data_IF_190838313570
#
_entry.id   IF_190838313570
#
_cell.length_a   1.000
_cell.length_b   1.000
_cell.length_c   1.000
_cell.angle_alpha   90.00
_cell.angle_beta   90.00
_cell.angle_gamma   90.00
#
_symmetry.space_group_name_H-M   'P 1'
#
loop_
_entity.id
_entity.type
_entity.pdbx_description
1 polymer ?
#
# COMPACT_ATOMS: atom_id res chain seq x y z
N UNK A 1 -18.50 -22.13 -17.13
CA UNK A 1 -16.86 -21.81 -16.44
C UNK A 1 -17.52 -20.15 -17.46
N UNK A 2 -16.76 -18.81 -16.24
CA UNK A 2 -17.00 -17.50 -16.52
C UNK A 2 -15.28 -17.52 -17.73
N UNK A 3 -15.78 -16.97 -18.77
CA UNK A 3 -14.61 -16.52 -19.86
C UNK A 3 -13.96 -16.37 -18.60
N UNK A 4 -12.50 -16.46 -18.76
CA UNK A 4 -11.41 -15.29 -17.70
C UNK A 4 -10.71 -14.59 -19.03
N UNK A 5 -11.13 -13.15 -18.87
CA UNK A 5 -9.81 -12.53 -19.48
C UNK A 5 -8.72 -12.82 -19.29
N UNK A 6 -7.72 -12.66 -20.72
CA UNK A 6 -6.23 -13.21 -20.57
C UNK A 6 -5.55 -12.14 -21.31
N UNK A 7 -4.29 -12.61 -20.86
CA UNK A 7 -3.34 -11.49 -21.71
C UNK A 7 -2.51 -12.69 -22.71
N UNK A 8 -1.75 -11.78 -23.61
CA UNK A 8 -0.92 -12.44 -24.52
C UNK A 8 0.59 -12.13 -23.78
N UNK A 9 1.18 -13.08 -23.49
CA UNK A 9 2.82 -13.03 -22.71
C UNK A 9 3.89 -13.17 -23.72
N UNK A 10 4.28 -12.61 -24.30
CA UNK A 10 5.72 -12.36 -25.49
C UNK A 10 6.79 -12.83 -24.62
N UNK A 11 7.44 -13.66 -25.56
CA UNK A 11 8.96 -14.00 -25.04
C UNK A 11 10.29 -13.77 -26.22
N UNK A 12 11.04 -13.78 -25.25
CA UNK A 12 12.28 -13.40 -26.10
C UNK A 12 13.56 -14.73 -27.17
N UNK A 13 12.55 -15.61 -26.56
CA UNK A 13 13.11 -17.08 -26.66
C UNK A 13 11.85 -18.02 -27.46
N UNK A 14 12.14 -19.26 -27.89
CA UNK A 14 11.43 -20.06 -28.54
C UNK A 14 11.09 -21.17 -27.06
N UNK A 15 9.93 -21.02 -27.40
CA UNK A 15 8.93 -22.13 -25.89
C UNK A 15 8.78 -23.24 -27.18
N UNK A 16 9.00 -24.76 -26.12
CA UNK A 16 9.11 -25.78 -26.82
C UNK A 16 7.47 -26.90 -26.09
N UNK A 17 6.90 -27.41 -27.37
CA UNK A 17 5.14 -27.75 -26.32
C UNK A 17 5.80 -28.93 -25.38
N UNK A 18 6.76 -29.34 -24.95
CA UNK A 18 6.81 -30.12 -23.76
C UNK A 18 7.29 -28.75 -22.69
N UNK A 19 7.74 -27.84 -22.40
CA UNK A 19 7.85 -26.75 -21.63
C UNK A 19 6.88 -26.19 -21.68
N UNK A 20 5.70 -26.22 -22.44
CA UNK A 20 4.68 -25.52 -22.22
C UNK A 20 3.69 -26.40 -21.46
N UNK A 21 3.68 -28.02 -21.41
CA UNK A 21 2.77 -28.75 -20.90
C UNK A 21 3.12 -28.50 -19.18
N UNK A 22 4.34 -28.76 -19.05
CA UNK A 22 4.85 -28.25 -17.77
C UNK A 22 4.65 -27.22 -17.07
N UNK A 23 4.55 -26.17 -17.68
CA UNK A 23 4.21 -24.78 -17.15
C UNK A 23 2.62 -25.11 -16.68
N UNK A 24 1.36 -25.29 -18.01
CA UNK A 24 0.67 -25.69 -17.42
C UNK A 24 0.10 -26.39 -16.16
N UNK A 25 0.89 -27.59 -16.33
CA UNK A 25 0.83 -28.53 -15.28
C UNK A 25 0.92 -27.77 -13.71
N UNK A 26 2.25 -26.87 -13.53
CA UNK A 26 2.65 -25.92 -12.27
C UNK A 26 2.00 -25.28 -12.44
N UNK A 27 1.28 -23.99 -13.02
CA UNK A 27 -0.04 -22.95 -12.47
C UNK A 27 -1.15 -23.38 -12.73
N UNK A 28 -1.29 -24.57 -12.82
CA UNK A 28 -2.93 -25.16 -13.40
C UNK A 28 -3.78 -24.11 -13.67
N UNK A 29 -3.18 -24.39 -15.11
CA UNK A 29 -4.02 -23.32 -16.07
C UNK A 29 -4.69 -24.17 -17.13
N UNK A 30 -5.24 -23.45 -17.89
CA UNK A 30 -6.15 -23.83 -19.19
C UNK A 30 -5.42 -23.02 -20.17
N UNK A 31 -4.19 -22.55 -20.25
CA UNK A 31 -3.38 -21.30 -20.61
C UNK A 31 -3.70 -21.97 -22.18
N UNK A 32 -3.70 -21.35 -22.99
CA UNK A 32 -3.55 -21.66 -24.79
C UNK A 32 -2.24 -20.99 -25.28
N UNK A 33 -0.97 -22.55 -26.08
CA UNK A 33 -0.13 -22.03 -26.61
C UNK A 33 -0.60 -21.40 -27.88
N UNK A 34 -0.07 -20.06 -28.12
CA UNK A 34 -0.11 -19.10 -29.47
C UNK A 34 0.25 -19.80 -30.45
N UNK A 35 1.58 -19.57 -29.77
CA UNK A 35 3.18 -19.92 -30.93
C UNK A 35 4.16 -20.28 -30.29
N UNK A 36 5.52 -20.20 -30.94
CA UNK A 36 6.14 -20.67 -30.19
C UNK A 36 6.90 -19.72 -28.99
N UNK A 37 6.63 -18.25 -29.48
CA UNK A 37 7.50 -17.33 -28.44
C UNK A 37 5.70 -16.68 -27.86
N UNK A 38 4.85 -16.94 -27.70
CA UNK A 38 3.63 -16.77 -27.05
C UNK A 38 2.64 -17.34 -26.48
N UNK A 39 2.34 -17.17 -25.23
CA UNK A 39 1.51 -17.91 -24.33
C UNK A 39 0.21 -17.08 -23.95
N UNK A 40 -1.44 -17.50 -23.83
CA UNK A 40 -2.53 -17.01 -22.81
C UNK A 40 -2.27 -16.89 -21.67
N UNK A 41 -2.02 -16.14 -20.86
CA UNK A 41 -2.03 -16.16 -19.25
C UNK A 41 -3.29 -15.49 -18.82
N UNK A 42 -3.54 -16.06 -17.76
CA UNK A 42 -4.93 -15.49 -16.97
C UNK A 42 -4.41 -14.21 -16.37
N UNK A 43 -5.49 -13.05 -16.43
CA UNK A 43 -5.15 -11.92 -15.77
C UNK A 43 -5.31 -12.18 -14.22
N UNK A 44 -4.37 -10.89 -13.27
CA UNK A 44 -4.40 -11.12 -12.03
C UNK A 44 -4.19 -12.71 -11.06
N UNK A 45 -3.52 -13.36 -11.45
CA UNK A 45 -3.15 -14.49 -10.96
C UNK A 45 -1.63 -13.98 -11.05
N UNK A 46 -0.61 -15.08 -9.88
CA UNK A 46 0.35 -15.45 -9.86
C UNK A 46 0.94 -16.78 -10.67
N UNK A 47 2.20 -16.26 -11.64
CA UNK A 47 2.59 -17.05 -12.68
C UNK A 47 4.01 -17.69 -12.70
N UNK A 48 4.44 -18.89 -12.31
CA UNK A 48 5.68 -19.40 -12.18
C UNK A 48 5.73 -19.62 -13.71
N UNK A 49 7.12 -18.92 -14.25
CA UNK A 49 7.44 -19.24 -15.53
C UNK A 49 8.68 -19.92 -15.62
N UNK A 50 9.10 -20.87 -14.31
CA UNK A 50 10.08 -21.44 -14.03
C UNK A 50 10.72 -22.60 -15.02
N UNK A 51 9.32 -23.22 -15.61
CA UNK A 51 9.41 -24.17 -16.77
C UNK A 51 10.00 -23.57 -18.32
N UNK A 52 9.69 -22.23 -18.27
CA UNK A 52 9.70 -21.12 -19.30
C UNK A 52 10.88 -20.75 -19.37
N UNK A 53 11.35 -20.22 -18.75
CA UNK A 53 12.80 -19.25 -18.74
C UNK A 53 13.31 -20.64 -18.87
N UNK A 54 14.63 -19.65 -19.80
CA UNK A 54 15.89 -20.59 -20.56
C UNK A 54 16.84 -20.79 -19.53
N UNK A 55 17.43 -22.02 -19.65
CA UNK A 55 17.86 -22.25 -18.77
C UNK A 55 19.88 -21.90 -19.54
N UNK A 56 20.00 -21.20 -19.12
CA UNK A 56 21.07 -20.08 -19.81
C UNK A 56 22.50 -20.77 -19.20
N UNK A 57 23.39 -21.45 -20.51
CA UNK A 57 24.61 -22.21 -20.13
C UNK A 57 24.80 -20.64 -19.44
N UNK A 58 25.73 -21.97 -18.65
CA UNK A 58 26.54 -21.50 -17.24
C UNK A 58 27.79 -21.00 -18.52
N UNK A 59 28.44 -19.76 -18.48
CA UNK A 59 29.21 -18.98 -18.90
C UNK A 59 30.53 -19.38 -17.08
N UNK A 60 31.35 -20.48 -17.69
CA UNK A 60 32.16 -21.12 -16.32
C UNK A 60 32.74 -19.88 -15.59
N UNK A 61 32.14 -19.48 -14.78
CA UNK A 61 32.88 -18.85 -13.70
C UNK A 61 32.26 -18.94 -12.35
N UNK A 62 32.24 -20.00 -11.33
CA UNK A 62 31.76 -19.95 -10.21
C UNK A 62 31.38 -19.21 -9.57
N UNK A 63 29.54 -19.00 -9.52
CA UNK A 63 29.00 -19.07 -8.37
C UNK A 63 27.51 -18.41 -8.96
N UNK A 64 26.46 -19.44 -8.06
CA UNK A 64 25.23 -19.55 -8.97
C UNK A 64 24.30 -19.53 -10.07
N UNK A 65 23.46 -20.38 -10.72
CA UNK A 65 22.88 -20.24 -12.18
C UNK A 65 22.16 -19.22 -11.90
N UNK A 66 22.09 -18.13 -13.00
CA UNK A 66 21.26 -16.66 -12.82
C UNK A 66 20.43 -16.61 -14.30
N UNK A 67 19.25 -16.91 -13.66
CA UNK A 67 18.41 -16.72 -14.69
C UNK A 67 18.12 -14.81 -14.86
N UNK A 68 19.18 -14.27 -14.97
CA UNK A 68 19.49 -12.45 -14.28
C UNK A 68 19.05 -12.02 -15.60
N UNK A 69 19.42 -12.28 -17.03
CA UNK A 69 18.78 -11.87 -18.26
C UNK A 69 17.02 -12.06 -18.55
N UNK A 70 16.88 -13.38 -18.02
CA UNK A 70 15.58 -13.61 -18.98
C UNK A 70 14.33 -12.79 -18.95
N UNK A 71 14.08 -12.64 -17.10
CA UNK A 71 12.94 -11.77 -17.16
C UNK A 71 12.79 -10.36 -16.87
N UNK A 72 14.08 -9.36 -17.23
CA UNK A 72 14.23 -8.04 -17.78
C UNK A 72 14.01 -8.17 -19.21
N UNK A 73 14.28 -8.53 -20.17
CA UNK A 73 14.24 -8.77 -21.26
C UNK A 73 12.55 -8.84 -21.73
N UNK A 74 11.90 -10.30 -20.64
CA UNK A 74 10.46 -10.46 -20.82
C UNK A 74 9.73 -9.27 -20.66
N UNK A 75 10.19 -8.87 -19.40
CA UNK A 75 9.52 -7.50 -18.75
C UNK A 75 9.64 -6.32 -19.98
N UNK A 76 10.51 -6.23 -20.60
CA UNK A 76 10.66 -4.80 -21.65
C UNK A 76 10.28 -5.64 -22.68
N UNK A 77 9.90 -6.51 -23.38
CA UNK A 77 8.64 -7.26 -24.36
C UNK A 77 7.11 -6.78 -24.14
N UNK A 78 7.09 -6.95 -22.84
CA UNK A 78 5.92 -7.04 -22.58
C UNK A 78 5.35 -5.59 -21.47
N UNK A 79 6.13 -4.07 -22.03
CA UNK A 79 6.06 -3.41 -21.22
C UNK A 79 4.59 -2.53 -21.11
N UNK A 80 3.80 -2.51 -21.90
CA UNK A 80 1.93 -2.55 -22.23
C UNK A 80 1.52 -3.05 -20.95
N UNK A 81 2.27 -4.67 -20.33
CA UNK A 81 1.35 -4.65 -19.05
C UNK A 81 2.07 -4.73 -17.80
N UNK A 82 1.33 -4.51 -17.10
CA UNK A 82 1.76 -3.45 -15.32
C UNK A 82 2.60 -5.22 -14.27
N UNK A 83 3.61 -5.79 -14.59
CA UNK A 83 4.35 -6.97 -14.26
C UNK A 83 4.82 -6.33 -13.12
N UNK A 84 5.01 -7.31 -12.05
CA UNK A 84 5.73 -7.26 -10.58
C UNK A 84 6.04 -8.66 -10.90
N UNK A 85 7.49 -8.82 -10.28
CA UNK A 85 8.18 -9.97 -10.05
C UNK A 85 8.71 -10.05 -8.73
N UNK A 86 8.59 -11.90 -8.36
CA UNK A 86 8.90 -12.55 -7.29
C UNK A 86 9.99 -13.27 -7.63
N UNK A 87 10.91 -13.81 -6.63
CA UNK A 87 12.10 -14.64 -7.19
C UNK A 87 12.58 -14.01 -8.65
N UNK A 88 13.11 -15.27 -8.77
CA UNK A 88 14.07 -15.16 -10.24
C UNK A 88 12.80 -15.82 -11.52
N UNK A 89 11.74 -16.24 -11.17
CA UNK A 89 10.71 -16.72 -11.69
C UNK A 89 8.87 -16.44 -12.00
N UNK A 90 8.43 -15.82 -10.55
CA UNK A 90 7.08 -15.56 -10.21
C UNK A 90 7.23 -14.13 -10.81
N UNK A 91 6.25 -14.04 -11.74
CA UNK A 91 5.22 -12.82 -11.92
C UNK A 91 4.02 -12.53 -11.53
N UNK A 92 3.37 -11.16 -11.52
CA UNK A 92 2.34 -11.32 -11.51
C UNK A 92 1.87 -9.89 -12.23
N UNK A 93 0.87 -10.27 -12.92
CA UNK A 93 -0.15 -9.27 -14.06
C UNK A 93 -0.93 -8.26 -13.60
N UNK A 94 -0.66 -7.23 -12.73
CA UNK A 94 -1.97 -6.20 -12.52
C UNK A 94 -2.40 -6.24 -13.50
N UNK A 95 -3.92 -6.00 -13.08
CA UNK A 95 -4.99 -5.13 -13.99
C UNK A 95 -5.50 -4.26 -12.80
N UNK A 96 -5.88 -3.03 -13.24
CA UNK A 96 -6.49 -2.50 -12.76
C UNK A 96 -7.72 -1.75 -13.07
N UNK A 97 -9.00 -2.04 -12.27
CA UNK A 97 -10.46 -1.86 -12.83
C UNK A 97 -10.44 0.02 -12.12
N UNK A 98 -11.43 0.13 -13.03
CA UNK A 98 -11.81 2.16 -13.04
C UNK A 98 -12.07 2.45 -11.54
N UNK A 99 -12.60 1.64 -10.87
CA UNK A 99 -12.89 2.36 -9.67
C UNK A 99 -12.22 1.78 -8.32
N UNK A 100 -11.21 0.91 -8.51
CA UNK A 100 -9.38 1.00 -7.54
C UNK A 100 -8.91 2.09 -8.45
N UNK A 101 -8.61 2.20 -9.49
CA UNK A 101 -7.86 3.14 -10.01
C UNK A 101 -8.12 5.07 -9.26
N UNK A 102 -9.30 4.83 -9.52
CA UNK A 102 -9.60 6.40 -8.85
C UNK A 102 -9.34 6.83 -7.77
N UNK A 103 -9.62 5.49 -6.36
CA UNK A 103 -9.72 5.15 -5.39
C UNK A 103 -8.02 6.04 -5.17
N UNK A 104 -7.33 4.96 -5.80
CA UNK A 104 -5.18 4.85 -5.85
C UNK A 104 -4.78 6.27 -5.78
N UNK A 105 -5.50 6.61 -6.83
CA UNK A 105 -5.34 8.22 -7.08
C UNK A 105 -5.89 9.28 -6.15
N UNK A 106 -6.94 9.33 -6.23
CA UNK A 106 -7.22 10.05 -4.34
C UNK A 106 -6.39 9.87 -3.34
N UNK A 107 -6.02 8.65 -2.85
CA UNK A 107 -4.86 8.12 -2.10
C UNK A 107 -3.77 8.76 -1.65
N UNK A 108 -3.32 8.70 -3.50
CA UNK A 108 -1.74 9.30 -3.51
C UNK A 108 -1.85 11.04 -3.45
N UNK A 109 -3.05 11.32 -3.84
CA UNK A 109 -3.34 13.15 -3.69
C UNK A 109 -3.43 13.38 -2.30
N UNK A 110 -4.45 12.58 -1.40
CA UNK A 110 -4.05 12.91 0.21
C UNK A 110 -2.72 12.99 0.83
N UNK A 111 -2.10 12.29 0.69
CA UNK A 111 -0.66 11.94 0.93
C UNK A 111 0.28 12.93 0.27
N UNK A 112 0.08 13.29 -1.27
CA UNK A 112 0.98 14.53 -1.64
C UNK A 112 0.66 15.27 -1.02
N UNK A 113 -0.95 15.92 -0.73
CA UNK A 113 -1.27 17.43 0.41
C UNK A 113 -0.80 17.27 1.96
N UNK A 114 -0.36 15.73 2.35
CA UNK A 114 0.31 15.89 3.58
C UNK A 114 1.89 16.14 3.80
N UNK A 115 2.28 15.51 2.34
CA UNK A 115 3.63 15.70 3.00
C UNK A 115 3.83 17.36 2.37
N UNK A 116 3.25 18.13 1.60
CA UNK A 116 3.68 19.20 1.27
C UNK A 116 3.41 20.31 2.66
N UNK A 117 2.12 19.79 3.05
CA UNK A 117 2.32 20.16 4.40
C UNK A 117 3.09 20.55 5.66
N UNK A 118 3.92 19.19 5.47
CA UNK A 118 4.80 19.31 6.40
C UNK A 118 6.39 19.17 5.89
N UNK A 119 6.34 20.06 4.92
CA UNK A 119 7.64 19.76 3.68
C UNK A 119 8.46 18.95 3.86
N UNK A 120 7.64 17.73 3.33
CA UNK A 120 8.53 16.15 3.06
C UNK A 120 8.61 16.04 1.91
N UNK A 121 9.32 15.16 1.32
CA UNK A 121 9.34 14.59 0.12
C UNK A 121 8.14 14.44 -0.30
N UNK A 122 7.62 14.49 -1.86
CA UNK A 122 6.25 13.95 -2.70
C UNK A 122 6.34 12.34 -2.74
N UNK A 123 5.13 11.24 -2.33
CA UNK A 123 5.03 10.46 -2.42
C UNK A 123 4.93 9.74 -4.11
N UNK A 124 5.18 9.20 -4.07
CA UNK A 124 5.47 7.66 -5.54
C UNK A 124 3.90 7.54 -5.38
N UNK A 125 3.32 7.18 -6.83
CA UNK A 125 2.05 6.77 -7.16
C UNK A 125 2.04 5.36 -8.04
N UNK A 126 1.10 4.43 -8.28
CA UNK A 126 1.15 2.73 -8.36
C UNK A 126 1.69 3.16 -9.76
N UNK A 127 2.11 4.13 -10.58
CA UNK A 127 3.58 3.82 -11.75
C UNK A 127 4.49 3.35 -11.42
N UNK A 128 5.01 3.87 -10.21
CA UNK A 128 6.55 3.50 -9.36
C UNK A 128 6.76 1.73 -8.72
N UNK A 129 7.83 1.30 -9.25
CA UNK A 129 8.35 -0.17 -8.86
C UNK A 129 9.59 0.27 -7.97
N UNK A 130 9.48 -0.21 -7.10
CA UNK A 130 10.48 -0.50 -5.92
C UNK A 130 11.12 -2.12 -6.10
N UNK A 131 12.87 -2.44 -5.95
CA UNK A 131 13.39 -3.60 -5.88
C UNK A 131 13.44 -3.83 -4.37
N UNK A 132 12.86 -5.02 -4.16
CA UNK A 132 12.57 -5.61 -2.61
C UNK A 132 13.37 -7.00 -2.28
N UNK A 133 14.12 -6.67 -1.78
CA UNK A 133 15.28 -7.76 -1.23
C UNK A 133 14.77 -7.89 0.46
N UNK A 134 14.93 -9.19 1.04
CA UNK A 134 14.47 -9.91 1.83
C UNK A 134 15.02 -11.37 2.19
N UNK A 135 14.46 -11.78 3.46
CA UNK A 135 15.11 -12.91 3.81
C UNK A 135 14.65 -14.51 2.50
N UNK A 136 13.54 -13.90 1.68
CA UNK A 136 13.13 -15.15 0.90
C UNK A 136 12.33 -14.00 -0.33
N UNK A 137 13.14 -13.24 -0.49
CA UNK A 137 12.26 -12.35 -1.25
C UNK A 137 13.20 -11.50 -2.26
N UNK A 138 13.12 -11.83 -3.93
CA UNK A 138 13.75 -10.60 -4.39
C UNK A 138 12.93 -10.12 -5.26
N UNK A 139 12.31 -9.23 -5.63
CA UNK A 139 11.31 -8.95 -6.76
C UNK A 139 11.21 -7.52 -6.53
N UNK A 140 10.40 -7.02 -7.52
CA UNK A 140 9.82 -5.58 -8.15
C UNK A 140 8.52 -5.51 -8.29
N UNK A 141 8.11 -4.73 -6.74
CA UNK A 141 6.91 -4.69 -6.47
C UNK A 141 6.84 -3.19 -6.82
N UNK A 142 5.01 -2.60 -7.23
CA UNK A 142 4.98 -2.01 -7.28
C UNK A 142 3.51 -1.46 -6.33
N UNK A 143 4.16 -0.73 -5.43
CA UNK A 143 2.50 -0.44 -4.67
C UNK A 143 1.60 0.54 -4.63
N UNK A 144 0.37 0.46 -4.65
CA UNK A 144 -0.67 2.07 -4.99
C UNK A 144 -0.08 3.24 -4.65
N UNK A 145 0.28 3.42 -3.36
CA UNK A 145 0.99 4.99 -2.89
C UNK A 145 2.11 3.87 -2.28
N UNK A 146 3.61 4.62 -2.30
CA UNK A 146 4.49 4.57 -1.62
C UNK A 146 5.15 5.93 -1.07
N UNK A 147 5.65 6.07 -0.04
CA UNK A 147 6.40 7.19 0.57
C UNK A 147 8.12 7.03 1.19
N UNK A 148 8.43 7.58 1.03
CA UNK A 148 9.96 7.52 2.21
C UNK A 148 11.37 9.11 1.89
N UNK A 149 11.24 9.39 3.09
CA UNK A 149 12.00 10.43 3.28
C UNK A 149 13.03 10.99 2.46
N UNK A 150 12.97 12.27 2.36
CA UNK A 150 13.75 13.10 1.36
C UNK A 150 15.14 12.64 1.83
N UNK A 151 15.50 12.74 3.21
CA UNK A 151 17.35 11.95 3.22
C UNK A 151 17.18 10.44 2.67
N UNK A 152 16.74 9.50 2.40
CA UNK A 152 16.55 8.40 1.87
C UNK A 152 16.43 8.43 0.47
N UNK A 153 15.71 9.16 -0.31
CA UNK A 153 15.83 9.78 -1.55
C UNK A 153 16.78 10.08 -2.40
N UNK A 154 17.31 11.65 -1.20
CA UNK A 154 18.36 12.01 -1.79
C UNK A 154 19.62 11.11 -1.78
N UNK A 155 20.31 10.09 -1.42
CA UNK A 155 20.36 9.11 -1.06
C UNK A 155 20.92 8.27 -2.29
N UNK A 156 20.21 8.57 -2.85
CA UNK A 156 19.73 7.35 -4.18
C UNK A 156 20.27 8.10 -5.23
N UNK A 157 21.22 7.18 -6.20
CA UNK A 157 22.00 8.01 -7.14
C UNK A 157 20.84 8.47 -8.23
N UNK A 158 21.13 9.90 -8.75
CA UNK A 158 20.34 10.64 -9.54
C UNK A 158 19.80 9.61 -11.06
N UNK A 159 20.52 9.01 -11.48
CA UNK A 159 20.78 7.41 -12.57
C UNK A 159 19.52 6.67 -12.51
N UNK A 160 19.45 6.16 -10.88
CA UNK A 160 19.26 5.29 -10.34
C UNK A 160 17.30 5.80 -10.05
N UNK A 161 17.11 7.03 -10.01
CA UNK A 161 16.14 7.92 -9.73
C UNK A 161 15.23 7.78 -10.77
N UNK A 162 16.18 8.17 -12.10
CA UNK A 162 15.72 8.50 -13.45
C UNK A 162 15.36 6.89 -13.64
N UNK A 163 15.27 5.56 -13.48
CA UNK A 163 14.66 4.59 -13.91
C UNK A 163 13.42 4.34 -13.26
N UNK A 164 11.98 3.16 -14.11
CA UNK A 164 11.72 3.07 -12.92
C UNK A 164 11.13 2.02 -12.02
N UNK A 165 12.09 1.55 -11.76
CA UNK A 165 12.52 0.95 -10.66
C UNK A 165 13.32 1.77 -9.20
N UNK A 166 13.05 1.86 -8.32
CA UNK A 166 13.67 2.68 -7.52
C UNK A 166 14.43 1.21 -6.27
N UNK A 167 15.65 0.83 -5.96
CA UNK A 167 16.44 0.21 -5.48
C UNK A 167 16.83 -0.15 -4.29
N UNK A 168 15.68 0.59 -3.50
CA UNK A 168 15.24 0.42 -1.71
C UNK A 168 14.12 0.54 -1.68
N UNK A 169 13.29 -0.14 -0.42
CA UNK A 169 12.25 -0.31 0.13
C UNK A 169 11.77 1.27 0.37
N UNK A 170 10.58 1.62 -0.16
CA UNK A 170 9.83 2.75 0.42
C UNK A 170 9.63 2.59 2.12
N UNK A 171 9.51 3.29 2.96
CA UNK A 171 9.64 3.61 4.28
C UNK A 171 7.55 3.54 4.80
N UNK A 172 7.09 4.06 3.92
CA UNK A 172 5.34 3.95 3.55
C UNK A 172 4.80 3.16 2.74
N UNK A 173 3.75 2.55 2.52
CA UNK A 173 3.01 2.01 1.62
C UNK A 173 1.77 1.70 1.68
N UNK A 174 0.98 1.88 0.55
CA UNK A 174 -0.87 1.90 0.90
C UNK A 174 -1.12 1.10 -0.18
N UNK A 175 -1.76 0.00 0.23
CA UNK A 175 -2.49 -0.80 -0.73
C UNK A 175 -3.88 -1.20 -1.10
N UNK A 176 -4.97 -0.98 -1.95
CA UNK A 176 -5.88 -0.93 -2.27
C UNK A 176 -6.17 -2.25 -2.86
N UNK A 177 -7.07 -3.24 -2.43
CA UNK A 177 -8.07 -4.11 -2.94
C UNK A 177 -8.34 -3.45 -3.98
N UNK A 178 -8.28 -4.58 -5.20
CA UNK A 178 -9.67 -4.63 -6.29
C UNK A 178 -10.97 -5.39 -5.82
N UNK A 179 -11.75 -4.97 -6.34
CA UNK A 179 -13.05 -5.55 -6.17
C UNK A 179 -13.43 -7.15 -7.10
N UNK A 180 -12.19 -7.42 -7.96
CA UNK A 180 -12.36 -8.19 -8.52
C UNK A 180 -11.94 -9.48 -7.50
N UNK A 181 -13.15 -10.86 -8.27
CA UNK A 181 -12.58 -12.13 -7.17
C UNK A 181 -11.35 -12.87 -7.81
N UNK A 182 -10.41 -12.17 -8.35
CA UNK A 182 -9.33 -13.03 -8.90
C UNK A 182 -8.30 -13.08 -7.89
N UNK A 183 -7.26 -14.44 -7.76
CA UNK A 183 -6.76 -15.13 -6.37
C UNK A 183 -5.70 -13.62 -6.01
N UNK A 184 -4.95 -12.96 -6.79
CA UNK A 184 -4.07 -11.70 -6.38
C UNK A 184 -4.89 -10.33 -6.15
N UNK A 185 -6.43 -10.85 -6.10
CA UNK A 185 -6.82 -9.58 -5.27
C UNK A 185 -7.84 -9.99 -4.09
N UNK A 186 -7.57 -11.29 -3.43
CA UNK A 186 -8.09 -11.78 -2.16
C UNK A 186 -7.39 -11.09 -1.11
N UNK A 187 -8.37 -10.86 0.15
CA UNK A 187 -7.70 -9.65 1.11
C UNK A 187 -6.07 -10.78 1.52
N UNK A 188 -6.31 -12.43 1.39
CA UNK A 188 -5.22 -12.73 1.90
C UNK A 188 -4.22 -12.53 1.08
N UNK A 189 -3.52 -12.67 -0.18
CA UNK A 189 -2.68 -12.20 -1.04
C UNK A 189 -2.29 -10.84 -0.60
N UNK A 190 -3.26 -9.84 -0.96
CA UNK A 190 -2.82 -8.50 -0.16
C UNK A 190 -2.05 -8.69 1.31
N UNK A 191 -2.35 -8.87 2.24
CA UNK A 191 -2.03 -9.14 3.49
C UNK A 191 -0.74 -10.20 3.38
N UNK A 192 -0.38 -11.25 2.10
CA UNK A 192 0.67 -11.35 2.11
C UNK A 192 1.56 -10.59 1.70
N UNK A 193 1.50 -9.52 0.42
CA UNK A 193 1.80 -8.48 -0.23
C UNK A 193 2.86 -7.80 0.92
N UNK A 194 1.99 -7.33 1.36
CA UNK A 194 1.97 -6.04 2.89
C UNK A 194 3.02 -7.04 3.82
N UNK A 195 2.92 -8.30 4.42
CA UNK A 195 4.12 -8.88 4.93
C UNK A 195 5.62 -8.83 4.32
N UNK A 196 5.48 -9.02 2.74
CA UNK A 196 6.59 -9.18 1.84
C UNK A 196 7.35 -7.75 1.95
N UNK A 197 6.66 -6.56 1.76
CA UNK A 197 7.12 -5.42 2.20
C UNK A 197 7.93 -5.21 3.29
N UNK A 198 7.05 -5.47 4.65
CA UNK A 198 7.89 -5.11 5.76
C UNK A 198 9.47 -5.99 5.92
N UNK A 199 9.32 -7.50 5.85
CA UNK A 199 9.92 -8.21 5.22
C UNK A 199 11.31 -7.56 4.98
N UNK A 200 10.83 -6.91 3.86
CA UNK A 200 12.20 -6.08 3.05
C UNK A 200 12.78 -4.56 3.22
N UNK A 201 12.19 -4.49 4.66
CA UNK A 201 12.70 -3.64 5.08
C UNK A 201 11.49 -1.80 4.87
N UNK A 202 10.36 -2.00 4.54
CA UNK A 202 9.23 -1.46 4.93
C UNK A 202 9.39 -0.79 6.21
N UNK A 203 8.92 0.33 6.80
CA UNK A 203 9.06 0.77 8.38
C UNK A 203 6.94 0.18 8.55
N UNK A 204 6.65 0.58 7.67
CA UNK A 204 4.87 0.40 8.10
C UNK A 204 3.90 0.48 7.02
N UNK A 205 2.70 -0.11 7.07
CA UNK A 205 1.70 0.22 5.73
C UNK A 205 0.44 0.02 6.00
N UNK A 206 -0.77 0.28 5.28
CA UNK A 206 -1.90 0.14 5.04
C UNK A 206 -2.50 -0.41 4.02
N UNK A 207 -3.17 -1.82 4.65
CA UNK A 207 -4.15 -2.00 3.19
C UNK A 207 -5.19 -1.59 3.41
N UNK A 208 -6.03 -1.21 2.78
CA UNK A 208 -7.29 -0.71 2.33
C UNK A 208 -8.03 -1.87 1.52
N UNK A 209 -9.13 -2.32 2.42
CA UNK A 209 -10.24 -3.46 1.42
C UNK A 209 -11.37 -3.11 1.75
N UNK A 210 -12.09 -2.62 0.61
CA UNK A 210 -13.11 -1.73 0.56
C UNK A 210 -14.40 -2.73 0.78
N UNK A 211 -14.15 -4.03 0.11
CA UNK A 211 -15.08 -5.43 -0.19
C UNK A 211 -15.10 -5.77 1.62
N UNK A 212 -14.18 -6.05 1.94
CA UNK A 212 -14.23 -6.83 3.38
C UNK A 212 -14.90 -5.16 4.37
N UNK A 213 -14.38 -4.23 4.15
CA UNK A 213 -14.64 -2.97 4.52
C UNK A 213 -13.38 -2.88 6.00
N UNK A 214 -12.41 -3.43 5.48
CA UNK A 214 -11.45 -2.98 6.59
C UNK A 214 -10.18 -2.60 6.78
N UNK A 215 -9.64 -1.99 7.32
CA UNK A 215 -7.87 -1.26 7.23
C UNK A 215 -7.14 -2.21 7.78
N UNK A 216 -6.10 -3.18 7.08
CA UNK A 216 -5.45 -3.58 7.77
C UNK A 216 -3.96 -2.86 7.79
N UNK A 217 -3.68 -2.95 9.35
CA UNK A 217 -2.22 -2.28 9.44
C UNK A 217 -0.94 -2.68 9.68
N UNK A 218 0.22 -2.71 8.92
CA UNK A 218 1.26 -3.24 9.15
C UNK A 218 2.46 -2.72 9.64
N UNK A 219 3.52 -3.10 10.66
CA UNK A 219 4.56 -2.82 11.37
C UNK A 219 5.39 -4.30 11.13
N UNK A 220 6.86 -3.44 10.99
CA UNK A 220 7.86 -4.27 11.52
C UNK A 220 8.14 -4.22 13.03
N UNK A 221 8.11 -5.92 13.83
CA UNK A 221 7.74 -5.72 14.78
C UNK A 221 9.18 -5.10 15.78
N UNK A 222 10.68 -4.75 15.23
CA UNK A 222 11.34 -4.21 15.55
C UNK A 222 11.26 -2.47 15.98
N UNK A 223 10.25 -2.27 15.62
CA UNK A 223 9.69 -0.44 15.19
C UNK A 223 8.73 -0.45 17.00
N UNK A 224 8.38 -1.34 17.35
CA UNK A 224 7.36 -1.90 18.45
C UNK A 224 8.15 -2.14 19.89
N UNK A 225 7.11 -2.17 20.91
CA UNK A 225 7.42 -3.16 22.36
C UNK A 225 6.51 -3.76 22.40
N UNK A 226 6.96 -4.78 23.33
CA UNK A 226 5.85 -6.02 23.75
C UNK A 226 4.86 -5.23 24.97
N UNK A 227 3.73 -5.61 25.04
CA UNK A 227 3.33 -5.42 25.95
C UNK A 227 2.74 -6.57 26.92
N UNK A 228 2.51 -6.68 28.05
CA UNK A 228 1.99 -7.34 28.80
C UNK A 228 0.72 -8.75 28.11
N UNK A 229 1.48 -9.35 27.91
CA UNK A 229 0.49 -10.42 26.88
C UNK A 229 1.76 -11.33 25.87
N UNK A 230 0.57 -12.46 25.82
CA UNK A 230 1.59 -13.50 24.46
C UNK A 230 1.55 -12.56 23.23
N UNK A 231 2.91 -12.04 22.53
CA UNK A 231 2.05 -11.53 21.15
C UNK A 231 1.77 -10.63 20.77
N UNK A 232 1.47 -9.63 21.72
CA UNK A 232 1.34 -8.11 22.05
C UNK A 232 2.22 -7.26 22.06
N UNK A 233 2.16 -5.99 20.90
CA UNK A 233 2.78 -5.57 20.87
C UNK A 233 2.65 -3.85 20.31
N UNK A 234 2.81 -2.47 21.07
CA UNK A 234 2.76 -0.99 21.14
C UNK A 234 3.68 -0.06 20.39
N UNK A 235 3.84 0.53 19.56
CA UNK A 235 4.65 1.50 19.31
C UNK A 235 5.21 2.27 20.14
N UNK A 236 5.96 2.50 20.60
CA UNK A 236 6.68 3.34 21.87
C UNK A 236 5.91 4.93 22.29
N UNK A 237 5.68 5.37 20.76
CA UNK A 237 4.75 7.03 20.85
C UNK A 237 3.20 7.02 21.38
N UNK A 238 2.86 5.76 20.98
CA UNK A 238 1.13 5.55 21.46
C UNK A 238 0.58 6.18 21.95
N UNK A 239 1.10 6.28 23.48
CA UNK A 239 0.73 7.01 24.90
C UNK A 239 0.81 8.57 24.84
N UNK A 240 1.97 8.76 23.85
CA UNK A 240 2.18 10.37 23.48
C UNK A 240 1.74 10.85 22.87
N UNK A 241 1.03 10.23 21.47
CA UNK A 241 0.62 10.62 21.03
C UNK A 241 -1.21 10.07 20.93
N UNK A 242 -1.72 9.79 21.88
CA UNK A 242 -2.92 9.64 22.60
C UNK A 242 -3.41 11.05 23.40
N UNK A 243 -2.26 11.33 24.49
CA UNK A 243 -1.90 12.65 25.05
C UNK A 243 -2.08 13.45 24.38
N UNK A 244 -1.27 14.24 23.01
CA UNK A 244 -1.25 14.77 22.17
C UNK A 244 -2.37 14.97 21.41
N UNK A 245 -3.33 14.22 21.14
CA UNK A 245 -4.67 14.13 20.19
C UNK A 245 -5.65 14.87 21.53
N UNK A 246 -5.60 13.91 22.53
CA UNK A 246 -6.76 14.71 23.55
C UNK A 246 -5.99 16.48 24.07
N UNK A 247 -4.85 16.49 23.56
CA UNK A 247 -4.31 17.82 24.04
C UNK A 247 -5.09 18.81 23.20
N UNK A 248 -5.29 18.54 22.03
CA UNK A 248 -5.61 19.63 20.44
C UNK A 248 -6.71 19.56 20.69
N UNK A 249 -7.81 18.45 21.34
CA UNK A 249 -9.37 18.46 21.14
C UNK A 249 -9.53 19.83 22.26
N UNK A 250 -9.15 19.34 23.48
CA UNK A 250 -9.07 20.50 24.29
C UNK A 250 -8.93 22.00 24.04
N UNK A 251 -7.81 22.45 23.55
CA UNK A 251 -7.64 23.44 22.83
C UNK A 251 -8.47 24.13 21.78
N UNK A 252 -8.81 22.96 21.11
CA UNK A 252 -9.77 23.49 19.94
C UNK A 252 -11.49 23.97 20.99
N UNK A 253 -11.90 23.19 21.60
CA UNK A 253 -12.89 23.25 22.23
C UNK A 253 -12.70 24.86 23.08
N UNK A 254 -11.42 24.76 23.98
CA UNK A 254 -11.48 26.45 24.09
C UNK A 254 -11.51 27.17 23.22
N UNK A 255 -10.79 27.42 22.21
CA UNK A 255 -10.76 28.39 21.10
C UNK A 255 -12.07 28.47 20.73
N UNK A 256 -13.11 27.12 20.19
CA UNK A 256 -14.64 27.31 20.20
C UNK A 256 -15.04 28.37 20.83
N UNK A 257 -14.84 27.63 22.31
CA UNK A 257 -15.92 28.61 22.97
C UNK A 257 -15.25 30.17 22.84
N UNK A 258 -14.06 30.33 23.39
CA UNK A 258 -13.76 32.10 23.45
C UNK A 258 -14.07 32.72 22.17
N UNK A 259 -13.87 32.46 20.93
CA UNK A 259 -14.88 32.86 19.54
C UNK A 259 -16.51 32.74 19.71
N UNK A 260 -17.05 32.05 20.20
CA UNK A 260 -18.65 32.06 20.26
C UNK A 260 -18.37 33.15 21.45
N UNK A 261 -18.25 33.20 22.39
CA UNK A 261 -17.53 34.28 23.71
C UNK A 261 -17.67 35.97 22.95
N UNK A 262 -16.89 36.01 22.02
CA UNK A 262 -16.22 37.28 21.45
C UNK A 262 -17.43 37.62 20.50
N UNK A 263 -18.26 36.49 19.84
CA UNK A 263 -19.17 36.83 19.00
C UNK A 263 -20.68 37.12 19.55
N UNK A 264 -20.89 36.88 21.03
CA UNK A 264 -21.64 37.11 21.63
C UNK A 264 -21.33 38.64 22.85
N UNK A 265 -19.79 39.24 22.91
CA UNK A 265 -19.98 40.00 23.91
C UNK A 265 -20.05 41.47 23.44
N UNK A 266 -21.01 41.51 22.73
CA UNK A 266 -20.70 43.47 21.81
C UNK A 266 -21.27 43.54 20.47
N UNK A 267 -21.39 44.56 20.31
CA UNK A 267 -21.90 45.51 19.11
C UNK A 267 -20.38 44.84 17.91
N UNK A 268 -20.07 43.98 16.88
CA UNK A 268 -19.13 44.12 16.07
C UNK A 268 -19.17 44.55 14.89
N UNK A 269 -17.91 45.14 14.20
CA UNK A 269 -18.39 45.50 13.22
C UNK A 269 -18.80 44.59 11.93
N UNK A 270 -19.08 44.31 10.50
CA UNK A 270 -19.45 43.25 9.89
C UNK A 270 -18.08 42.40 9.21
N UNK A 271 -16.94 43.20 9.11
CA UNK A 271 -16.02 42.44 8.80
C UNK A 271 -15.34 41.77 9.93
N UNK A 272 -15.61 41.80 11.36
CA UNK A 272 -14.85 41.57 12.60
C UNK A 272 -15.92 40.22 12.61
N UNK A 273 -17.27 40.44 12.50
CA UNK A 273 -18.12 39.32 12.61
C UNK A 273 -18.00 38.49 11.88
N UNK A 274 -17.61 38.60 10.53
CA UNK A 274 -17.49 37.39 9.61
C UNK A 274 -16.08 36.97 9.60
N UNK A 275 -14.80 37.99 9.77
CA UNK A 275 -13.62 37.21 10.37
C UNK A 275 -13.88 35.97 11.63
N UNK A 276 -13.95 36.11 12.56
CA UNK A 276 -14.79 35.53 14.22
C UNK A 276 -15.24 34.29 13.22
N UNK A 277 -16.42 34.42 12.50
CA UNK A 277 -17.44 33.39 11.87
C UNK A 277 -16.36 31.99 11.45
N UNK A 278 -16.09 33.05 10.54
CA UNK A 278 -15.14 31.95 9.72
C UNK A 278 -13.58 31.45 10.32
N UNK A 279 -13.37 31.75 11.53
CA UNK A 279 -12.51 31.12 12.36
C UNK A 279 -13.23 30.11 13.08
N UNK A 280 -14.36 30.31 13.79
CA UNK A 280 -14.90 29.39 14.18
C UNK A 280 -15.24 27.87 13.95
N UNK A 281 -15.88 28.54 12.46
CA UNK A 281 -16.29 27.64 11.15
C UNK A 281 -14.59 26.60 11.10
N UNK A 282 -13.66 27.16 11.01
CA UNK A 282 -12.24 26.50 10.74
C UNK A 282 -12.20 25.39 11.94
N UNK A 283 -11.98 26.56 13.00
CA UNK A 283 -12.09 25.37 14.74
C UNK A 283 -13.19 24.24 14.53
N UNK A 284 -13.96 24.80 14.16
CA UNK A 284 -15.69 23.25 14.23
C UNK A 284 -15.05 22.44 13.57
N UNK A 285 -14.47 22.94 12.00
CA UNK A 285 -14.02 21.43 11.10
C UNK A 285 -12.95 21.22 11.26
N UNK A 286 -11.85 21.30 12.29
CA UNK A 286 -10.52 20.72 12.91
C UNK A 286 -11.05 19.93 14.07
N UNK A 287 -11.97 20.23 14.63
CA UNK A 287 -12.54 19.72 15.91
C UNK A 287 -13.34 18.24 15.29
N UNK A 288 -14.17 18.71 14.87
CA UNK A 288 -15.18 17.28 14.36
C UNK A 288 -14.28 16.58 13.63
N UNK A 289 -13.23 16.95 12.70
CA UNK A 289 -11.41 16.00 11.84
C UNK A 289 -11.11 15.46 12.83
N UNK A 290 -11.04 15.63 14.10
CA UNK A 290 -9.81 15.28 15.17
C UNK A 290 -11.20 14.33 16.12
N UNK A 291 -12.08 14.92 16.11
CA UNK A 291 -13.28 14.14 17.54
C UNK A 291 -13.91 12.96 16.54
N UNK A 292 -14.35 12.88 15.17
CA UNK A 292 -15.05 12.11 14.62
C UNK A 292 -14.80 11.12 13.96
N UNK A 293 -13.16 11.09 12.95
CA UNK A 293 -12.23 10.50 12.44
C UNK A 293 -11.99 9.50 13.28
N UNK A 294 -11.97 8.35 13.27
CA UNK A 294 -11.09 7.02 14.28
C UNK A 294 -10.13 7.25 13.73
N UNK A 295 -9.03 7.67 15.18
CA UNK A 295 -7.68 7.60 15.45
C UNK A 295 -7.19 6.37 15.68
N UNK A 296 -6.06 6.00 14.95
CA UNK A 296 -5.64 4.82 15.15
C UNK A 296 -4.20 5.04 15.31
N UNK A 297 -4.35 3.92 16.34
CA UNK A 297 -2.82 4.20 16.96
C UNK A 297 -2.14 2.61 16.37
N UNK A 298 -0.85 2.65 16.52
CA UNK A 298 -0.44 1.27 16.81
C UNK A 298 0.02 0.30 17.85
N UNK A 299 -0.70 0.12 18.49
CA UNK A 299 -1.47 -0.56 19.65
C UNK A 299 -2.15 -1.83 19.47
N UNK A 300 -1.94 -3.19 20.17
CA UNK A 300 -2.08 -3.89 20.04
C UNK A 300 -2.17 -5.28 19.07
N UNK A 301 -0.94 -4.53 18.53
CA UNK A 301 -0.50 -5.41 17.48
C UNK A 301 0.23 -6.64 17.61
N UNK A 302 -0.47 -7.62 16.99
CA UNK A 302 -0.13 -8.82 16.62
C UNK A 302 0.98 -9.55 15.94
N UNK A 303 1.67 -10.33 16.29
CA UNK A 303 2.94 -10.91 15.11
C UNK A 303 2.34 -12.28 14.47
N UNK A 304 2.30 -11.70 12.53
CA UNK A 304 1.65 -12.75 12.45
C UNK A 304 2.95 -13.77 11.95
N UNK A 305 1.29 -14.74 12.31
CA UNK A 305 1.91 -16.35 11.84
C UNK A 305 3.23 -16.52 10.63
N UNK A 306 4.54 -17.38 11.53
CA UNK A 306 5.31 -17.73 10.68
C UNK A 306 5.98 -16.44 10.06
N UNK A 307 5.97 -15.25 10.62
CA UNK A 307 6.84 -13.67 9.81
C UNK A 307 6.96 -12.98 11.72
N UNK A 308 7.91 -13.53 12.56
CA UNK A 308 8.40 -12.63 13.39
C UNK A 308 8.47 -11.48 13.53
N UNK A 309 8.99 -10.83 12.23
CA UNK A 309 9.77 -9.85 12.26
C UNK A 309 8.54 -8.52 11.74
N UNK A 310 7.33 -9.22 11.75
CA UNK A 310 6.11 -8.35 10.79
C UNK A 310 4.74 -8.28 12.21
N UNK A 311 4.03 -7.35 12.69
CA UNK A 311 3.43 -7.69 13.08
C UNK A 311 1.97 -6.77 12.32
N UNK A 312 0.80 -6.96 12.51
CA UNK A 312 -0.58 -6.82 11.63
C UNK A 312 -1.53 -6.41 12.89
N UNK A 313 -2.45 -5.57 12.90
CA UNK A 313 -4.01 -5.31 13.14
C UNK A 313 -5.17 -5.02 12.01
N UNK A 314 -6.15 -6.12 12.31
CA UNK A 314 -7.37 -5.88 11.62
C UNK A 314 -8.29 -4.65 11.66
N UNK A 315 -8.81 -3.69 11.33
CA UNK A 315 -9.70 -2.68 11.86
C UNK A 315 -11.06 -2.39 11.07
N UNK A 316 -12.02 -2.67 11.41
CA UNK A 316 -13.36 -3.10 10.48
C UNK A 316 -13.97 -1.47 10.26
N UNK A 317 -14.07 -1.28 9.54
CA UNK A 317 -14.97 0.41 9.13
C UNK A 317 -15.52 0.67 10.05
N UNK A 318 -16.50 0.26 10.67
CA UNK A 318 -17.77 0.14 11.23
C UNK A 318 -17.89 -1.10 12.23
N UNK A 319 -18.63 -1.07 13.22
CA UNK A 319 -18.82 -2.26 14.48
C UNK A 319 -19.88 -2.89 13.36
N UNK A 320 -20.13 -4.55 13.17
CA UNK A 320 -20.93 -4.99 12.98
C UNK A 320 -22.58 -4.98 13.02
N UNK A 321 -22.94 -4.11 13.88
CA UNK A 321 -23.70 -3.57 14.46
C UNK A 321 -25.01 -2.44 13.66
N UNK A 322 -24.18 -1.88 13.02
CA UNK A 322 -24.52 -0.79 12.64
C UNK A 322 -24.46 -0.78 10.79
N UNK A 323 -25.67 0.28 10.79
CA UNK A 323 -25.88 0.18 9.15
C UNK A 323 -24.21 0.38 8.27
N UNK A 324 -24.45 -0.46 7.05
CA UNK A 324 -23.26 -0.56 7.01
C UNK A 324 -22.78 1.22 5.45
N UNK A 325 -22.48 2.21 5.50
CA UNK A 325 -22.27 3.34 5.19
C UNK A 325 -22.01 2.95 3.76
N UNK A 326 -22.49 3.80 2.26
CA UNK A 326 -22.07 3.40 1.56
C UNK A 326 -20.52 3.94 0.56
N UNK A 327 -20.01 4.62 1.82
CA UNK A 327 -18.69 4.89 1.23
C UNK A 327 -17.54 4.87 3.14
N UNK A 328 -16.72 4.70 2.62
CA UNK A 328 -15.58 4.55 3.93
C UNK A 328 -15.39 5.47 5.08
N UNK A 329 -15.11 5.12 6.39
CA UNK A 329 -14.81 6.20 7.18
C UNK A 329 -13.33 7.25 7.14
N UNK A 330 -13.54 8.15 7.76
CA UNK A 330 -12.25 8.93 7.46
C UNK A 330 -11.44 8.38 9.01
N UNK A 331 -9.90 7.95 8.51
CA UNK A 331 -9.07 6.92 9.21
C UNK A 331 -8.02 8.44 10.09
N UNK A 332 -7.51 8.57 10.84
CA UNK A 332 -6.37 9.44 11.42
C UNK A 332 -5.59 8.14 11.86
N UNK A 333 -4.50 8.28 11.05
CA UNK A 333 -3.14 6.76 11.62
C UNK A 333 -2.21 7.17 12.00
N UNK A 334 -2.24 7.10 12.91
CA UNK A 334 -0.76 7.55 13.71
C UNK A 334 0.32 6.39 13.62
N UNK A 335 0.59 6.45 12.65
CA UNK A 335 1.80 5.10 12.34
C UNK A 335 3.55 5.91 11.98
N UNK A 336 4.36 5.08 11.95
CA UNK A 336 5.46 5.32 12.08
C UNK A 336 6.00 5.86 11.53
N UNK A 337 7.47 6.98 11.93
CA UNK A 337 7.94 7.55 11.00
C UNK A 337 7.37 8.76 10.46
N UNK A 338 7.62 9.37 9.24
CA UNK A 338 7.28 10.84 9.05
C UNK A 338 6.15 10.99 8.51
N UNK A 339 5.21 10.02 8.54
CA UNK A 339 3.79 9.79 8.36
C UNK A 339 3.00 9.38 9.23
N UNK A 340 3.60 9.89 10.44
CA UNK A 340 2.60 9.71 11.95
C UNK A 340 1.43 10.79 11.76
N UNK A 341 0.28 10.52 12.36
CA UNK A 341 -0.50 11.01 11.92
C UNK A 341 -1.69 11.54 10.55
N UNK A 342 -0.71 10.55 9.39
CA UNK A 342 -1.73 10.81 8.09
C UNK A 342 -2.92 10.53 8.16
N UNK A 343 -4.09 11.67 7.54
CA UNK A 343 -5.50 11.53 7.89
C UNK A 343 -5.56 10.99 6.19
N UNK A 344 -6.41 9.44 6.17
CA UNK A 344 -6.98 9.31 5.24
C UNK A 344 -8.34 9.50 4.87
N UNK A 345 -9.34 10.28 4.50
CA UNK A 345 -10.26 10.28 4.28
C UNK A 345 -11.24 9.47 2.58
N UNK A 346 -11.82 8.37 3.58
CA UNK A 346 -12.14 7.19 2.91
C UNK A 346 -13.86 7.80 2.51
N UNK A 347 -14.17 9.02 2.58
CA UNK A 347 -15.77 9.66 2.79
C UNK A 347 -16.23 9.77 1.27
N UNK A 348 -15.58 9.69 0.19
CA UNK A 348 -16.13 9.19 -1.27
C UNK A 348 -15.54 8.10 -1.68
N UNK A 349 -15.21 6.84 -0.95
CA UNK A 349 -14.40 6.02 -1.49
C UNK A 349 -16.00 4.69 -1.42
N UNK A 350 -16.42 4.62 -2.46
CA UNK A 350 -17.51 3.38 -2.59
C UNK A 350 -17.19 2.32 -1.96
N UNK A 351 -17.85 1.57 -0.94
CA UNK A 351 -17.48 0.24 -0.28
C UNK A 351 -18.56 -0.70 -0.94
N UNK A 352 -18.16 -1.01 -1.99
CA UNK A 352 -18.91 -2.05 -2.87
C UNK A 352 -18.52 -3.47 -2.33
#
# INVERSE_FOLDING_TARGET
MADFETHKLKFPWSISEKEFIKFKELNNFTSKYIDNHCIEVPEETSIDLSPLLPLLPIHINNSALTFSKSLPELISLNDHLNIETLNSSIINIKKMADLPTRQNGQMCSQLCNWTKLKKFALPNDSSSKFHLVGPNIDGIFGPDVAYFPSEQHMAINIEERKNNTIPVPPSYVIENSSYSERPNNSRQYKMNKMVMYMECGVQSGVLVDGKSRVADLFCRTKLLQPQIGPNIFTHPQVQVQIQQTQQQILQLQNSIIGTQQLLNGGPLNALEQLALTTQLNKFQDQYNNLNNNRNIYFENMTVVPNHPDVCHISIPFWSQDQYQPQHGPNLNIHCIGDVNGFQLNLSSYPMI
#
